data_IF_241073129517
#
_entry.id   IF_241073129517
#
_cell.length_a   1.000
_cell.length_b   1.000
_cell.length_c   1.000
_cell.angle_alpha   90.00
_cell.angle_beta   90.00
_cell.angle_gamma   90.00
#
_symmetry.space_group_name_H-M   'P 1'
#
loop_
_entity.id
_entity.type
_entity.pdbx_description
1 polymer ?
#
# COMPACT_ATOMS: atom_id res chain seq x y z
N UNK A 1 -26.78 -37.02 -6.01
CA UNK A 1 -25.35 -36.94 -5.24
C UNK A 1 -24.57 -36.16 -6.19
N UNK A 2 -24.12 -35.12 -6.35
CA UNK A 2 -23.59 -34.38 -7.37
C UNK A 2 -22.78 -33.10 -6.53
N UNK A 3 -21.56 -33.07 -6.63
CA UNK A 3 -20.16 -31.95 -5.98
C UNK A 3 -20.39 -31.06 -5.72
N UNK A 4 -19.81 -31.57 -4.18
CA UNK A 4 -19.10 -30.39 -3.82
C UNK A 4 -17.28 -30.29 -4.09
N UNK A 5 -16.58 -29.62 -4.37
CA UNK A 5 -16.03 -28.66 -4.89
C UNK A 5 -16.13 -27.66 -5.71
N UNK A 6 -16.79 -26.69 -6.02
CA UNK A 6 -16.02 -25.57 -6.94
C UNK A 6 -16.44 -24.49 -6.28
N UNK A 7 -15.91 -24.15 -4.79
CA UNK A 7 -15.97 -22.89 -4.21
C UNK A 7 -14.85 -22.99 -3.46
N UNK A 8 -14.01 -22.48 -4.14
CA UNK A 8 -12.26 -22.21 -3.29
C UNK A 8 -11.57 -21.70 -4.05
N UNK A 9 -11.70 -20.55 -5.02
CA UNK A 9 -10.31 -20.05 -5.32
C UNK A 9 -10.98 -18.65 -5.63
N UNK A 10 -11.83 -18.04 -4.92
CA UNK A 10 -12.72 -16.39 -4.92
C UNK A 10 -11.86 -15.91 -3.15
N UNK A 11 -11.06 -16.67 -2.30
CA UNK A 11 -11.54 -15.98 -1.01
C UNK A 11 -9.83 -15.87 -0.38
N UNK A 12 -8.71 -16.25 -1.12
CA UNK A 12 -7.63 -15.64 -1.10
C UNK A 12 -6.99 -14.24 -1.57
N UNK A 13 -7.61 -13.91 -2.92
CA UNK A 13 -6.80 -12.99 -3.53
C UNK A 13 -7.49 -11.09 -3.40
N UNK A 14 -8.53 -11.19 -2.24
CA UNK A 14 -8.68 -9.55 -1.64
C UNK A 14 -8.03 -9.36 -0.80
N UNK A 15 -7.38 -10.17 0.20
CA UNK A 15 -6.86 -9.84 1.53
C UNK A 15 -5.39 -9.24 1.08
N UNK A 16 -4.37 -9.70 -0.37
CA UNK A 16 -3.31 -9.49 -0.48
C UNK A 16 -3.23 -7.26 -1.13
N UNK A 17 -4.06 -7.13 -1.29
CA UNK A 17 -4.47 -6.26 -2.31
C UNK A 17 -4.64 -5.11 -1.04
N UNK A 18 -5.12 -5.19 0.06
CA UNK A 18 -5.19 -4.04 0.75
C UNK A 18 -4.07 -3.49 2.24
N UNK A 19 -3.03 -4.20 2.16
CA UNK A 19 -1.84 -3.91 2.57
C UNK A 19 -0.73 -3.23 2.49
N UNK A 20 0.05 -1.92 3.50
CA UNK A 20 0.82 -1.56 3.12
C UNK A 20 2.18 -1.88 2.48
N UNK A 21 3.09 -1.61 1.76
CA UNK A 21 4.03 -2.52 1.31
C UNK A 21 5.53 -2.07 2.15
N UNK A 22 5.06 -1.02 3.21
CA UNK A 22 6.00 -0.47 4.15
C UNK A 22 5.64 -1.53 5.68
N UNK A 23 4.46 -1.74 6.39
CA UNK A 23 4.37 -1.68 7.49
C UNK A 23 3.72 -3.61 7.64
N UNK A 24 3.40 -3.67 6.02
CA UNK A 24 2.76 -5.24 5.54
C UNK A 24 1.50 -5.39 6.74
N UNK A 25 0.69 -3.91 7.01
CA UNK A 25 -0.38 -4.27 7.85
C UNK A 25 -1.25 -4.14 6.77
N UNK A 26 -2.77 -3.54 7.52
CA UNK A 26 -3.71 -3.29 6.09
C UNK A 26 -3.47 -1.54 6.15
N UNK A 27 -4.01 -1.34 5.07
CA UNK A 27 -3.42 0.24 5.14
C UNK A 27 -4.42 1.36 5.94
N UNK A 28 -3.92 2.03 6.79
CA UNK A 28 -4.03 3.18 7.81
C UNK A 28 -4.47 4.48 7.26
N UNK A 29 -5.25 5.06 6.79
CA UNK A 29 -4.84 6.35 6.08
C UNK A 29 -4.36 6.21 4.84
N UNK A 30 -4.77 5.57 4.17
CA UNK A 30 -4.09 5.39 2.39
C UNK A 30 -3.95 6.22 1.98
N UNK A 31 -2.71 7.35 1.80
CA UNK A 31 -2.38 8.18 0.74
C UNK A 31 -1.66 7.59 -0.27
N UNK A 32 -2.18 7.71 -1.39
CA UNK A 32 -1.55 7.63 -2.88
C UNK A 32 -0.61 8.35 -3.63
N UNK A 33 0.72 8.19 -3.66
CA UNK A 33 1.62 8.56 -4.06
C UNK A 33 1.24 9.50 -6.09
N UNK A 34 1.54 10.43 -6.38
CA UNK A 34 1.83 10.69 -7.63
C UNK A 34 2.25 8.97 -8.81
N UNK A 35 2.81 8.69 -8.15
CA UNK A 35 3.33 7.22 -8.88
C UNK A 35 2.18 5.97 -8.97
N UNK A 36 1.25 6.40 -8.38
CA UNK A 36 0.13 5.22 -8.03
C UNK A 36 0.31 4.26 -6.86
N UNK A 37 1.18 4.39 -6.63
CA UNK A 37 1.32 3.71 -5.05
C UNK A 37 0.79 4.37 -4.17
N UNK A 38 0.19 3.28 -3.08
CA UNK A 38 -0.65 3.38 -2.11
C UNK A 38 0.17 3.48 -0.84
N UNK A 39 0.43 3.35 0.49
CA UNK A 39 1.05 3.68 1.62
C UNK A 39 0.02 3.95 3.03
N UNK A 40 0.13 3.90 4.00
CA UNK A 40 -0.02 4.62 4.62
C UNK A 40 0.35 5.94 5.23
N UNK A 41 -0.17 7.37 5.89
CA UNK A 41 0.37 8.11 5.71
C UNK A 41 1.26 8.06 7.17
N UNK A 42 1.50 7.42 8.07
CA UNK A 42 2.29 7.40 8.99
C UNK A 42 3.42 6.89 8.45
N UNK A 43 3.58 5.67 7.64
CA UNK A 43 4.43 4.75 6.97
C UNK A 43 5.03 6.35 5.78
N UNK A 44 4.68 7.07 5.35
CA UNK A 44 4.94 7.32 4.32
C UNK A 44 5.88 8.75 5.31
N UNK A 45 5.16 9.24 6.58
CA UNK A 45 5.44 10.68 7.43
C UNK A 45 7.17 10.01 7.50
N UNK A 46 7.25 8.81 8.18
CA UNK A 46 8.48 8.00 8.67
C UNK A 46 9.48 8.00 7.79
N UNK A 47 8.84 7.59 6.57
CA UNK A 47 10.11 7.81 5.09
C UNK A 47 10.78 9.16 5.12
N UNK A 48 9.58 10.09 5.18
CA UNK A 48 10.05 11.51 4.60
C UNK A 48 10.90 12.22 6.20
N UNK A 49 10.62 11.62 7.40
CA UNK A 49 11.68 12.37 8.65
C UNK A 49 13.12 11.54 8.04
N UNK A 50 12.79 10.50 7.47
CA UNK A 50 14.77 9.78 7.34
C UNK A 50 15.32 10.73 6.22
N UNK A 51 14.70 11.35 5.16
CA UNK A 51 15.16 12.15 3.82
C UNK A 51 14.53 12.54 3.39
N UNK A 52 14.62 12.46 1.84
CA UNK A 52 14.02 12.56 0.16
C UNK A 52 12.84 11.34 0.70
N UNK A 53 11.64 12.11 0.75
CA UNK A 53 9.94 10.86 0.01
C UNK A 53 10.56 10.03 -1.23
N UNK A 54 11.01 9.01 -0.90
CA UNK A 54 10.94 8.26 -2.15
C UNK A 54 9.89 7.13 -2.28
N UNK A 55 9.30 6.66 -3.14
CA UNK A 55 8.27 5.55 -3.00
C UNK A 55 8.85 4.72 -3.11
N UNK A 56 8.91 3.44 -2.41
CA UNK A 56 9.69 2.05 -2.12
C UNK A 56 9.62 0.92 -3.42
N UNK A 57 8.20 1.26 -3.73
CA UNK A 57 7.91 0.37 -4.94
C UNK A 57 8.72 0.65 -6.24
N UNK A 58 8.87 1.77 -6.55
CA UNK A 58 9.07 2.67 -7.81
C UNK A 58 10.11 3.28 -7.74
N UNK A 59 11.14 3.27 -6.38
CA UNK A 59 11.94 4.43 -6.43
C UNK A 59 11.93 5.53 -7.08
N UNK A 60 10.45 6.44 -7.32
CA UNK A 60 10.07 7.77 -7.44
C UNK A 60 9.98 8.70 -6.34
N UNK A 61 10.72 9.51 -6.95
CA UNK A 61 10.69 10.45 -5.76
C UNK A 61 9.30 11.19 -5.74
N UNK A 62 8.80 11.69 -4.83
CA UNK A 62 7.32 12.15 -4.22
C UNK A 62 8.05 12.72 -3.61
N UNK A 63 7.16 14.34 -4.45
CA UNK A 63 7.58 15.90 -4.15
C UNK A 63 6.60 15.83 -3.39
N UNK A 64 6.97 15.79 -1.37
CA UNK A 64 6.67 16.35 -0.70
C UNK A 64 5.26 17.54 -0.73
N UNK A 65 4.09 17.43 -0.80
CA UNK A 65 3.37 18.71 -0.84
C UNK A 65 3.91 19.46 0.31
N UNK A 66 5.15 20.56 0.16
CA UNK A 66 5.28 21.28 1.25
C UNK A 66 3.90 22.63 1.27
N UNK A 67 2.98 22.20 2.31
CA UNK A 67 1.98 22.73 2.55
C UNK A 67 2.52 23.79 3.15
N UNK A 68 2.80 25.07 2.62
CA UNK A 68 3.11 26.10 3.94
C UNK A 68 1.47 26.60 5.01
#
# INVERSE_FOLDING_TARGET
>A
MASATEQSFKQKILEEDLCCGICQETFRRPKALPCLHTFCEECLTETANLGDLCCPLCRREVPLPTDG
#
